data_IF_585178537165
#
_entry.id   IF_585178537165
#
_cell.length_a   1.000
_cell.length_b   1.000
_cell.length_c   1.000
_cell.angle_alpha   90.00
_cell.angle_beta   90.00
_cell.angle_gamma   90.00
#
_symmetry.space_group_name_H-M   'P 1'
#
loop_
_entity.id
_entity.type
_entity.pdbx_description
1 polymer ?
#
# COMPACT_ATOMS: atom_id res chain seq x y z
N UNK A 1 19.61 2.64 2.90
CA UNK A 1 18.93 1.77 2.82
C UNK A 1 17.53 2.39 2.09
N UNK A 2 17.64 2.91 0.48
CA UNK A 2 16.82 3.59 0.16
C UNK A 2 15.40 2.97 -0.26
N UNK A 3 14.49 3.25 0.59
CA UNK A 3 12.84 2.67 0.67
C UNK A 3 13.05 4.10 -0.44
N UNK A 4 12.33 3.68 -1.71
CA UNK A 4 11.58 4.90 -2.43
C UNK A 4 9.57 4.67 -2.03
N UNK A 5 9.70 4.95 -0.88
CA UNK A 5 8.72 5.56 -0.22
C UNK A 5 7.82 7.03 -1.40
N UNK A 6 6.40 5.77 -2.04
CA UNK A 6 5.64 6.79 -2.61
C UNK A 6 4.20 6.57 -1.77
N UNK A 7 3.49 7.61 -1.28
CA UNK A 7 2.89 8.09 -0.55
C UNK A 7 1.76 8.06 -2.31
N UNK A 8 0.48 7.28 -2.01
CA UNK A 8 0.15 6.63 -3.00
C UNK A 8 -1.50 7.15 -2.55
N UNK A 9 -2.44 7.96 -2.09
CA UNK A 9 -3.54 8.56 -2.31
C UNK A 9 -3.96 9.99 -3.28
N UNK A 10 -4.13 9.10 -4.25
CA UNK A 10 -4.37 10.13 -5.78
C UNK A 10 -6.08 10.27 -6.21
N UNK A 11 -6.38 10.81 -5.04
CA UNK A 11 -8.04 11.10 -4.68
C UNK A 11 -8.24 12.36 -5.50
N UNK A 12 -9.42 12.13 -6.76
CA UNK A 12 -9.43 13.46 -7.59
C UNK A 12 -8.47 13.92 -8.45
N UNK A 13 -7.79 12.64 -8.80
CA UNK A 13 -6.50 12.93 -9.53
C UNK A 13 -6.68 12.46 -11.35
N UNK A 14 -7.21 13.21 -12.25
CA UNK A 14 -7.65 12.21 -13.57
C UNK A 14 -6.41 11.06 -13.79
N UNK A 15 -6.71 9.60 -14.68
CA UNK A 15 -5.48 8.81 -14.34
C UNK A 15 -4.74 8.64 -13.69
N UNK A 16 -5.45 8.60 -12.07
CA UNK A 16 -4.54 7.64 -10.93
C UNK A 16 -4.13 6.57 -11.22
N UNK A 17 -5.74 5.57 -11.63
CA UNK A 17 -5.07 4.35 -12.12
C UNK A 17 -3.98 4.06 -13.06
N UNK A 18 -3.84 4.71 -13.94
CA UNK A 18 -2.68 4.73 -15.35
C UNK A 18 -1.33 4.85 -14.82
N UNK A 19 -1.39 5.71 -13.40
CA UNK A 19 -0.30 6.41 -12.91
C UNK A 19 0.41 5.25 -12.31
N UNK A 20 -0.38 4.72 -10.88
CA UNK A 20 0.06 3.54 -10.14
C UNK A 20 0.47 2.59 -10.87
N UNK A 21 -0.23 1.62 -12.03
CA UNK A 21 0.08 0.93 -12.98
C UNK A 21 1.41 1.04 -13.55
N UNK A 22 1.94 1.71 -14.11
CA UNK A 22 3.23 2.55 -14.55
C UNK A 22 4.40 2.48 -13.30
N UNK A 23 4.00 3.01 -11.97
CA UNK A 23 4.60 2.60 -11.18
C UNK A 23 4.99 1.26 -10.51
N UNK A 24 3.83 0.89 -10.46
CA UNK A 24 4.13 -0.91 -10.25
C UNK A 24 4.75 -1.94 -11.29
N UNK A 25 4.58 -1.23 -12.75
CA UNK A 25 5.25 -1.88 -13.68
C UNK A 25 6.51 -1.79 -13.79
N UNK A 26 6.87 -0.21 -13.60
CA UNK A 26 7.99 0.18 -13.27
C UNK A 26 9.19 -0.74 -12.22
N UNK A 27 8.53 -0.31 -11.29
CA UNK A 27 8.88 -1.29 -9.97
C UNK A 27 9.70 -2.90 -10.46
N UNK A 28 8.20 -3.40 -10.50
CA UNK A 28 8.75 -4.77 -10.72
C UNK A 28 10.39 -4.81 -11.76
N UNK A 29 9.94 -4.33 -13.05
CA UNK A 29 11.32 -4.60 -13.96
C UNK A 29 12.19 -4.12 -13.28
N UNK A 30 12.48 -3.27 -12.76
CA UNK A 30 13.64 -2.69 -11.65
C UNK A 30 13.91 -3.82 -10.64
N UNK A 31 13.20 -5.33 -10.62
CA UNK A 31 13.36 -5.47 -8.92
C UNK A 31 13.11 -4.98 -8.09
N UNK A 32 12.30 -3.92 -7.75
CA UNK A 32 12.27 -3.05 -6.73
C UNK A 32 11.07 -3.70 -6.28
N UNK A 33 10.91 -3.09 -4.56
CA UNK A 33 9.67 -3.63 -4.16
C UNK A 33 8.68 -2.33 -4.07
N UNK A 34 7.29 -2.42 -4.41
CA UNK A 34 6.34 -0.63 -4.69
C UNK A 34 5.61 -0.97 -3.31
N UNK A 35 5.76 0.11 -2.43
CA UNK A 35 4.53 -0.25 -1.18
C UNK A 35 3.87 1.04 -1.32
N UNK A 36 2.51 0.80 -1.57
CA UNK A 36 1.49 1.93 -1.69
C UNK A 36 1.25 2.21 -0.11
N UNK A 37 1.24 3.57 0.34
CA UNK A 37 1.10 4.48 1.51
C UNK A 37 -0.10 5.65 1.50
N UNK A 38 -0.46 5.58 2.66
CA UNK A 38 -2.14 5.93 3.07
C UNK A 38 -3.22 5.03 2.72
N UNK A 39 -3.12 4.01 2.68
CA UNK A 39 -4.34 3.06 2.35
C UNK A 39 -5.76 3.60 3.63
N UNK A 40 -6.56 3.65 2.91
CA UNK A 40 -7.53 4.61 4.28
C UNK A 40 -8.94 3.56 3.95
N UNK A 41 -9.36 3.23 3.00
CA UNK A 41 -10.66 2.50 2.69
C UNK A 41 -10.50 1.05 2.42
N UNK A 42 -11.64 -0.02 2.06
CA UNK A 42 -11.25 -1.01 1.78
C UNK A 42 -11.60 -1.34 0.05
N UNK A 43 -11.92 0.00 -0.42
CA UNK A 43 -12.31 0.45 -2.03
C UNK A 43 -10.63 0.56 -2.55
N UNK A 44 -9.59 1.29 -1.79
CA UNK A 44 -8.44 1.64 -1.98
C UNK A 44 -7.36 0.59 -2.35
N UNK A 45 -7.69 -0.48 -0.94
CA UNK A 45 -6.87 -1.56 -1.24
C UNK A 45 -7.28 -2.43 -2.49
N UNK A 46 -8.41 -2.76 -2.43
CA UNK A 46 -9.06 -3.41 -3.98
C UNK A 46 -8.55 -3.31 -4.98
N UNK A 47 -8.64 -1.89 -5.20
CA UNK A 47 -7.99 -1.31 -6.68
C UNK A 47 -6.55 -1.69 -6.34
N UNK A 48 -5.83 -1.25 -5.22
CA UNK A 48 -4.30 -1.88 -5.11
C UNK A 48 -3.67 -3.05 -6.01
N UNK A 49 -4.85 -3.45 -5.14
CA UNK A 49 -4.81 -5.28 -5.48
C UNK A 49 -4.71 -5.74 -6.85
N UNK A 50 -5.76 -4.79 -7.63
CA UNK A 50 -6.12 -5.35 -9.13
C UNK A 50 -5.08 -4.70 -9.81
N UNK A 51 -4.22 -3.60 -9.77
CA UNK A 51 -2.97 -2.84 -10.12
C UNK A 51 -2.32 -3.84 -10.04
N UNK A 52 -1.89 -4.25 -9.34
CA UNK A 52 -0.64 -5.49 -8.90
C UNK A 52 0.03 -4.87 -7.84
N UNK A 53 -0.20 -3.79 -7.00
CA UNK A 53 0.33 -3.29 -6.02
C UNK A 53 -0.47 -4.69 -4.64
N UNK A 54 1.09 -5.27 -4.09
CA UNK A 54 0.90 -6.22 -3.30
C UNK A 54 1.52 -5.79 -1.78
N UNK A 55 1.81 -4.48 -1.56
CA UNK A 55 2.75 -4.01 -0.23
C UNK A 55 1.90 -2.57 -0.37
N UNK A 56 1.69 -2.63 0.84
CA UNK A 56 0.77 -1.10 1.33
C UNK A 56 0.70 -0.85 2.97
N UNK A 57 -0.08 0.59 3.73
CA UNK A 57 0.04 0.72 4.38
C UNK A 57 -1.20 1.84 4.23
N UNK A 58 -1.69 2.16 5.60
CA UNK A 58 -2.54 3.15 5.71
C UNK A 58 -3.29 3.00 7.15
N UNK A 59 -4.54 3.48 7.66
CA UNK A 59 -5.25 3.26 8.09
C UNK A 59 -6.30 2.43 8.33
N UNK A 60 -6.67 2.19 7.30
CA UNK A 60 -7.66 0.62 6.62
C UNK A 60 -7.01 -0.61 7.72
N UNK A 61 -4.91 -0.39 7.13
CA UNK A 61 -4.53 -1.37 8.00
C UNK A 61 -4.24 -1.46 9.12
N UNK A 62 -4.15 -0.54 9.97
CA UNK A 62 -3.96 0.13 11.49
C UNK A 62 -3.71 1.51 11.46
N UNK A 63 -4.02 2.05 12.13
CA UNK A 63 -3.84 3.39 13.57
C UNK A 63 -2.23 2.98 13.96
N UNK A 64 -1.17 4.28 14.15
CA UNK A 64 0.36 3.83 14.58
C UNK A 64 -0.49 3.46 16.04
N UNK A 65 0.19 2.77 16.46
CA UNK A 65 0.47 1.41 17.47
C UNK A 65 1.16 1.86 18.51
N UNK A 66 0.76 1.51 19.65
CA UNK A 66 2.21 1.21 20.47
C UNK A 66 3.21 0.05 20.45
N UNK A 67 3.95 0.43 20.79
CA UNK A 67 4.83 -1.05 20.77
C UNK A 67 4.21 -2.35 21.32
N UNK A 68 3.37 -2.50 22.07
CA UNK A 68 3.11 -3.38 22.90
C UNK A 68 1.75 -4.12 21.94
N UNK A 69 0.78 -2.88 21.55
CA UNK A 69 -0.17 -3.43 20.46
C UNK A 69 0.19 -3.67 19.00
N UNK A 70 1.69 -2.73 18.60
CA UNK A 70 2.05 -3.50 17.84
C UNK A 70 2.85 -4.91 17.67
N UNK A 71 3.06 -5.71 18.73
CA UNK A 71 3.94 -6.87 18.86
C UNK A 71 2.45 -7.73 18.68
N UNK A 72 1.32 -7.42 19.61
CA UNK A 72 -0.12 -8.16 19.41
C UNK A 72 -0.75 -8.02 18.11
N UNK A 73 -0.61 -6.81 17.35
CA UNK A 73 -1.50 -6.69 16.15
C UNK A 73 -0.35 -7.78 14.77
N UNK A 74 0.74 -7.93 14.84
CA UNK A 74 2.09 -8.33 14.04
C UNK A 74 1.88 -9.99 14.05
N UNK A 75 1.63 -10.33 14.99
CA UNK A 75 1.45 -11.86 15.22
C UNK A 75 -0.06 -12.26 14.75
N UNK A 76 -1.08 -11.30 14.68
CA UNK A 76 -2.23 -12.06 14.04
C UNK A 76 -1.94 -12.38 12.57
N UNK A 77 -2.98 -13.45 11.48
CA UNK A 77 -2.80 -13.74 10.32
C UNK A 77 -3.92 -12.06 9.81
N UNK A 78 -3.26 -11.96 8.72
CA UNK A 78 -3.64 -10.65 7.81
C UNK A 78 -4.83 -11.14 7.30
N UNK A 79 -5.94 -10.28 7.90
CA UNK A 79 -7.33 -10.58 7.91
C UNK A 79 -8.20 -10.16 6.78
N UNK A 80 -7.32 -9.22 5.95
CA UNK A 80 -7.88 -8.20 5.05
C UNK A 80 -7.88 -8.92 3.44
N UNK A 81 -7.82 -10.00 3.39
CA UNK A 81 -7.65 -11.31 2.10
C UNK A 81 -6.44 -11.11 1.94
#
# INVERSE_FOLDING_TARGET
>A
MFWTQFSLVLEGVPHAAALIESVVALGTRLGLSVIAEGVETQEQLEQLVKLGCTQFQGYYVARPLTPDAFFTFAAQPWAGG
#
